data_IF_005482431629
#
_entry.id   IF_005482431629
#
_cell.length_a   1.000
_cell.length_b   1.000
_cell.length_c   1.000
_cell.angle_alpha   90.00
_cell.angle_beta   90.00
_cell.angle_gamma   90.00
#
_symmetry.space_group_name_H-M   'P 1'
#
loop_
_entity.id
_entity.type
_entity.pdbx_description
1 polymer ?
#
# COMPACT_ATOMS: atom_id res chain seq x y z
N UNK A 1 -68.76 -2.08 -40.36
CA UNK A 1 -68.18 -3.65 -41.62
C UNK A 1 -67.42 -4.00 -40.20
N UNK A 2 -68.12 -5.44 -40.29
CA UNK A 2 -68.61 -6.73 -40.07
C UNK A 2 -66.86 -7.53 -40.14
N UNK A 3 -66.70 -8.58 -39.44
CA UNK A 3 -67.16 -9.22 -38.05
C UNK A 3 -66.30 -10.80 -37.91
N UNK A 4 -65.83 -10.66 -36.83
CA UNK A 4 -66.57 -11.68 -35.95
C UNK A 4 -66.66 -13.13 -36.63
N UNK A 5 -66.23 -14.51 -35.75
CA UNK A 5 -66.69 -15.04 -34.92
C UNK A 5 -65.78 -16.67 -34.65
N UNK A 6 -65.03 -16.94 -33.75
CA UNK A 6 -65.56 -17.94 -32.71
C UNK A 6 -65.52 -19.33 -32.94
N UNK A 7 -65.39 -20.18 -32.72
CA UNK A 7 -65.13 -20.80 -30.84
C UNK A 7 -64.49 -21.76 -30.17
N UNK A 8 -63.63 -22.46 -29.21
CA UNK A 8 -64.72 -22.41 -28.12
C UNK A 8 -64.20 -23.30 -26.99
N UNK A 9 -63.96 -23.20 -26.07
CA UNK A 9 -63.37 -24.06 -24.71
C UNK A 9 -64.89 -25.11 -24.11
N UNK A 10 -64.83 -25.68 -23.08
CA UNK A 10 -63.96 -25.18 -22.35
C UNK A 10 -64.07 -26.76 -20.96
N UNK A 11 -63.29 -26.36 -19.66
CA UNK A 11 -64.03 -26.82 -18.61
C UNK A 11 -62.92 -27.98 -17.67
N UNK A 12 -62.69 -27.26 -16.34
CA UNK A 12 -62.26 -27.66 -14.84
C UNK A 12 -61.96 -28.92 -14.11
N UNK A 13 -61.01 -28.83 -13.52
CA UNK A 13 -60.28 -29.19 -12.17
C UNK A 13 -60.92 -29.92 -11.16
N UNK A 14 -60.96 -30.85 -10.18
CA UNK A 14 -60.60 -30.99 -9.15
C UNK A 14 -59.85 -31.89 -8.13
N UNK A 15 -58.96 -31.46 -7.81
CA UNK A 15 -58.06 -32.45 -6.41
C UNK A 15 -58.24 -33.36 -5.87
N UNK A 16 -57.25 -34.12 -5.22
CA UNK A 16 -56.52 -34.64 -4.09
C UNK A 16 -55.64 -36.07 -4.28
N UNK A 17 -54.75 -36.08 -3.08
CA UNK A 17 -53.78 -37.48 -2.79
C UNK A 17 -52.92 -37.66 -2.59
N UNK A 18 -52.00 -37.01 -1.37
CA UNK A 18 -50.42 -37.36 -1.06
C UNK A 18 -50.65 -38.67 -0.65
N UNK A 19 -49.56 -39.40 -0.44
CA UNK A 19 -48.28 -39.65 0.01
C UNK A 19 -47.37 -40.72 -0.63
N UNK A 20 -46.14 -40.97 -0.28
CA UNK A 20 -44.86 -42.01 0.26
C UNK A 20 -43.66 -41.48 -0.75
N UNK A 21 -43.01 -42.03 0.38
CA UNK A 21 -40.84 -42.74 0.43
C UNK A 21 -40.08 -42.86 -0.58
N UNK A 22 -38.54 -42.50 -1.63
CA UNK A 22 -37.88 -42.37 -0.17
C UNK A 22 -36.61 -41.83 -0.86
N UNK A 23 -35.09 -42.02 -0.03
CA UNK A 23 -34.23 -41.78 -0.77
C UNK A 23 -33.37 -40.93 -0.97
N UNK A 24 -32.92 -40.42 0.65
CA UNK A 24 -31.24 -39.58 0.92
C UNK A 24 -30.63 -39.67 -0.29
N UNK A 25 -29.70 -38.29 -0.49
CA UNK A 25 -28.23 -38.49 -1.23
C UNK A 25 -27.80 -37.34 -0.81
N UNK A 26 -27.63 -37.07 0.18
CA UNK A 26 -26.95 -35.66 0.90
C UNK A 26 -25.14 -36.09 1.02
N UNK A 27 -24.23 -36.14 -0.50
CA UNK A 27 -23.24 -36.29 -0.76
C UNK A 27 -22.48 -34.75 -0.30
N UNK A 28 -22.07 -34.74 0.71
CA UNK A 28 -20.43 -34.07 1.12
C UNK A 28 -20.11 -32.29 -0.04
N UNK A 29 -21.20 -31.17 1.19
CA UNK A 29 -20.84 -29.88 0.58
C UNK A 29 -19.78 -29.67 2.18
N UNK A 30 -19.42 -30.16 3.03
CA UNK A 30 -19.10 -30.09 4.51
C UNK A 30 -17.73 -30.26 4.48
N UNK A 31 -17.38 -31.69 3.99
CA UNK A 31 -16.00 -31.50 4.21
C UNK A 31 -15.31 -30.74 2.88
N UNK A 32 -15.62 -29.49 1.63
CA UNK A 32 -15.22 -29.07 1.18
C UNK A 32 -14.67 -27.51 1.50
N UNK A 33 -16.18 -27.07 2.43
CA UNK A 33 -16.28 -26.19 3.13
C UNK A 33 -15.29 -26.35 4.36
N UNK A 34 -15.05 -27.26 5.24
CA UNK A 34 -14.32 -27.55 6.14
C UNK A 34 -12.83 -27.23 6.00
N UNK A 35 -12.27 -28.18 4.71
CA UNK A 35 -10.78 -27.75 4.16
C UNK A 35 -10.67 -26.23 3.37
N UNK A 36 -11.70 -25.93 3.13
CA UNK A 36 -11.39 -24.13 2.46
C UNK A 36 -11.07 -23.28 3.89
N UNK A 37 -11.99 -23.52 5.18
CA UNK A 37 -11.76 -23.44 6.42
C UNK A 37 -10.50 -23.26 6.77
N UNK A 38 -9.98 -24.16 6.98
CA UNK A 38 -9.17 -25.27 7.57
C UNK A 38 -7.19 -24.78 6.86
N UNK A 39 -7.55 -24.28 5.71
CA UNK A 39 -6.96 -23.39 4.47
C UNK A 39 -6.75 -22.66 5.73
N UNK A 40 -7.41 -21.85 5.48
CA UNK A 40 -7.53 -20.06 5.69
C UNK A 40 -7.04 -20.18 7.11
N UNK A 41 -7.43 -20.93 8.15
CA UNK A 41 -6.42 -20.61 9.07
C UNK A 41 -4.91 -20.82 9.11
N UNK A 42 -4.87 -21.63 8.24
CA UNK A 42 -2.78 -21.28 7.97
C UNK A 42 -2.17 -20.66 7.69
N UNK A 43 -3.00 -19.17 6.70
CA UNK A 43 -1.98 -18.69 6.58
C UNK A 43 -1.38 -17.28 7.34
N UNK A 44 -1.88 -17.28 8.71
CA UNK A 44 -0.51 -16.75 9.50
C UNK A 44 -0.40 -17.56 10.25
N UNK A 45 0.85 -17.45 11.08
CA UNK A 45 1.59 -18.57 11.71
C UNK A 45 2.48 -17.41 12.46
N UNK A 46 2.19 -17.88 14.24
CA UNK A 46 3.18 -17.50 14.93
C UNK A 46 3.96 -18.39 15.62
N UNK A 47 5.12 -18.46 15.68
CA UNK A 47 6.20 -19.54 16.50
C UNK A 47 5.55 -20.85 15.93
N UNK A 48 5.32 -20.53 14.58
CA UNK A 48 5.26 -22.35 13.65
C UNK A 48 3.99 -22.49 13.98
N UNK A 49 3.19 -22.25 14.79
CA UNK A 49 1.58 -22.15 14.99
C UNK A 49 0.43 -21.29 14.27
N UNK A 50 -0.75 -21.93 13.65
CA UNK A 50 -1.78 -21.26 13.64
C UNK A 50 -2.01 -20.12 14.57
N UNK A 51 -2.31 -18.76 13.82
CA UNK A 51 -3.01 -17.99 14.86
C UNK A 51 -4.23 -17.70 14.80
N UNK A 52 -5.04 -17.96 16.24
CA UNK A 52 -6.19 -17.95 16.66
C UNK A 52 -6.92 -17.18 16.86
N UNK A 53 -6.37 -16.43 17.65
CA UNK A 53 -7.57 -15.36 18.33
C UNK A 53 -7.17 -14.22 18.12
N UNK A 54 -8.20 -13.33 18.00
CA UNK A 54 -7.95 -12.19 17.22
C UNK A 54 -8.28 -10.91 18.17
N UNK A 55 -8.88 -11.38 19.59
CA UNK A 55 -9.44 -10.89 20.67
C UNK A 55 -8.21 -9.24 21.27
N UNK A 56 -7.13 -9.51 20.51
CA UNK A 56 -6.31 -8.21 21.08
C UNK A 56 -6.46 -7.25 20.58
N UNK A 57 -7.42 -7.26 19.19
CA UNK A 57 -7.30 -5.87 18.23
C UNK A 57 -8.74 -6.09 18.27
N UNK A 58 -9.73 -4.35 18.84
CA UNK A 58 -10.89 -3.88 18.48
C UNK A 58 -12.03 -4.67 17.26
N UNK A 59 -12.73 -5.11 17.61
CA UNK A 59 -13.86 -4.96 15.95
C UNK A 59 -13.89 -3.85 15.34
N UNK A 60 -13.88 -4.23 14.04
CA UNK A 60 -13.37 -3.03 12.86
C UNK A 60 -12.37 -2.05 12.86
N UNK A 61 -11.60 -2.49 13.64
CA UNK A 61 -9.97 -1.91 13.54
C UNK A 61 -9.28 -2.38 12.17
N UNK A 62 -8.27 -1.24 11.85
CA UNK A 62 -7.45 -1.71 10.36
C UNK A 62 -6.77 -2.54 10.64
N UNK A 63 -6.16 -3.04 11.74
CA UNK A 63 -5.92 -4.31 12.37
C UNK A 63 -6.52 -4.99 11.74
N UNK A 64 -7.36 -5.47 12.52
CA UNK A 64 -8.73 -6.49 12.06
C UNK A 64 -8.97 -6.63 10.73
N UNK A 65 -9.05 -5.47 9.73
CA UNK A 65 -9.08 -5.56 8.72
C UNK A 65 -7.58 -6.34 8.08
N UNK A 66 -6.98 -5.64 8.22
CA UNK A 66 -5.66 -6.49 7.42
C UNK A 66 -5.60 -7.72 8.06
N UNK A 67 -5.49 -8.23 8.92
CA UNK A 67 -5.79 -9.31 9.83
C UNK A 67 -6.85 -10.28 8.84
N UNK A 68 -8.20 -9.83 8.30
CA UNK A 68 -9.11 -10.70 7.70
C UNK A 68 -7.90 -10.71 6.34
N UNK A 69 -7.63 -9.72 5.58
CA UNK A 69 -7.11 -9.72 4.24
C UNK A 69 -5.70 -10.64 4.49
N UNK A 70 -4.90 -10.95 5.40
CA UNK A 70 -3.74 -11.50 5.20
C UNK A 70 -4.68 -12.98 5.27
N UNK A 71 -5.90 -13.59 6.15
CA UNK A 71 -6.41 -15.00 6.03
C UNK A 71 -7.26 -15.44 4.50
N UNK A 72 -7.32 -14.15 3.81
CA UNK A 72 -7.77 -14.51 2.47
C UNK A 72 -7.23 -14.60 1.30
N UNK A 73 -5.66 -14.31 1.58
CA UNK A 73 -4.48 -14.23 0.31
C UNK A 73 -4.02 -15.52 0.60
N UNK A 74 -3.51 -15.80 -0.60
CA UNK A 74 -2.74 -16.94 -1.11
C UNK A 74 -1.21 -17.44 -0.20
N UNK A 75 -1.05 -15.77 0.65
CA UNK A 75 0.70 -16.27 0.90
C UNK A 75 0.58 -16.73 2.44
N UNK A 76 1.48 -17.57 2.78
CA UNK A 76 1.74 -17.93 4.57
C UNK A 76 2.46 -16.43 5.14
N UNK A 77 1.84 -16.32 5.66
CA UNK A 77 2.18 -15.00 6.84
C UNK A 77 2.78 -15.45 8.32
N UNK A 78 4.40 -15.60 8.43
CA UNK A 78 4.64 -16.53 9.38
C UNK A 78 5.60 -15.56 10.13
N UNK A 79 5.22 -15.34 11.63
CA UNK A 79 5.97 -14.18 12.78
C UNK A 79 6.83 -15.51 13.35
N UNK A 80 7.77 -14.92 14.27
CA UNK A 80 8.20 -15.56 15.25
C UNK A 80 7.86 -15.29 16.69
N UNK A 81 6.96 -14.19 16.91
CA UNK A 81 6.36 -13.67 18.22
C UNK A 81 5.46 -13.02 17.79
N UNK A 82 4.21 -13.25 18.59
CA UNK A 82 3.11 -12.07 18.86
C UNK A 82 3.53 -10.59 18.44
N UNK A 83 4.51 -10.08 18.72
CA UNK A 83 5.33 -9.22 19.03
C UNK A 83 5.41 -8.49 17.80
N UNK A 84 5.88 -9.50 16.67
CA UNK A 84 6.44 -9.46 15.41
C UNK A 84 4.81 -8.97 14.53
N UNK A 85 3.94 -9.78 14.47
CA UNK A 85 3.04 -9.56 14.38
C UNK A 85 2.25 -8.73 14.44
N UNK A 86 2.15 -7.84 15.78
CA UNK A 86 1.76 -6.88 16.23
C UNK A 86 2.47 -5.53 15.86
N UNK A 87 3.77 -5.36 15.28
CA UNK A 87 4.20 -4.86 14.92
C UNK A 87 4.03 -4.61 13.37
N UNK A 88 4.12 -5.42 12.65
CA UNK A 88 3.62 -5.26 11.32
C UNK A 88 2.31 -4.81 11.12
N UNK A 89 1.06 -4.91 11.87
CA UNK A 89 -0.10 -4.85 12.18
C UNK A 89 0.35 -2.94 11.93
N UNK A 90 0.62 -2.81 13.30
CA UNK A 90 0.90 -1.47 13.81
C UNK A 90 1.44 -0.54 12.80
N UNK A 91 2.84 -1.02 12.09
CA UNK A 91 3.48 0.09 11.10
C UNK A 91 2.23 0.30 9.85
N UNK A 92 1.55 -0.90 9.29
CA UNK A 92 0.57 -0.75 7.94
C UNK A 92 -0.83 -0.11 8.50
N UNK A 93 -0.87 0.21 9.79
CA UNK A 93 -2.14 1.15 10.02
C UNK A 93 -0.94 2.48 10.11
N UNK A 94 0.09 2.66 10.63
CA UNK A 94 0.41 3.79 10.65
C UNK A 94 1.21 4.45 9.34
N UNK A 95 0.89 3.43 8.15
CA UNK A 95 1.36 4.06 6.98
C UNK A 95 -0.20 4.46 6.46
N UNK A 96 -1.04 3.70 6.23
CA UNK A 96 -2.78 4.28 5.86
C UNK A 96 -2.96 5.62 6.71
N UNK A 97 -2.50 5.79 8.11
CA UNK A 97 -2.86 7.40 8.42
C UNK A 97 -2.05 8.41 7.92
N UNK A 98 -0.61 8.01 7.99
CA UNK A 98 0.47 8.43 7.34
C UNK A 98 0.02 9.24 5.67
N UNK A 99 -0.34 8.14 4.89
CA UNK A 99 -0.96 8.91 3.42
C UNK A 99 -2.41 9.34 3.80
N UNK A 100 -3.19 9.16 4.48
CA UNK A 100 -4.24 10.22 4.88
C UNK A 100 -3.84 11.57 5.74
N UNK A 101 -3.03 11.53 6.56
CA UNK A 101 -2.42 13.31 7.15
C UNK A 101 -1.62 13.60 6.10
N UNK A 102 -0.75 13.27 4.85
CA UNK A 102 -0.01 13.60 4.05
C UNK A 102 -1.53 14.34 3.17
N UNK A 103 -2.44 13.39 2.78
CA UNK A 103 -3.54 13.82 1.93
C UNK A 103 -4.10 15.82 2.40
N UNK A 104 -4.20 15.23 3.54
CA UNK A 104 -4.48 16.79 4.45
C UNK A 104 -3.56 18.07 4.61
N UNK A 105 -2.26 17.74 4.78
CA UNK A 105 -1.01 18.15 5.25
C UNK A 105 -0.87 19.55 4.46
N UNK A 106 -1.47 19.92 3.35
CA UNK A 106 -1.15 20.69 1.87
C UNK A 106 0.00 20.70 1.12
N UNK A 107 0.82 19.46 1.21
CA UNK A 107 1.88 19.44 0.46
C UNK A 107 1.32 19.27 -1.01
N UNK A 108 2.20 19.47 -1.75
CA UNK A 108 2.18 19.81 -3.20
C UNK A 108 3.11 18.68 -4.26
N UNK A 109 2.37 18.15 -5.15
CA UNK A 109 2.83 17.39 -6.53
C UNK A 109 4.02 18.47 -6.78
N UNK A 110 4.67 18.06 -7.26
CA UNK A 110 5.90 18.87 -7.90
C UNK A 110 6.61 18.13 -8.90
N UNK A 111 7.69 18.06 -10.18
CA UNK A 111 8.60 17.33 -10.37
C UNK A 111 9.84 17.85 -9.45
N UNK A 112 11.36 16.79 -9.82
CA UNK A 112 11.99 17.07 -9.09
C UNK A 112 12.77 18.79 -9.27
N UNK A 113 12.75 19.07 -10.81
CA UNK A 113 12.97 20.50 -11.15
C UNK A 113 12.67 21.76 -10.32
N UNK A 114 11.13 21.53 -9.63
CA UNK A 114 10.36 22.38 -9.01
C UNK A 114 10.06 21.79 -7.48
N UNK A 115 10.49 21.06 -7.04
CA UNK A 115 10.59 20.69 -5.23
C UNK A 115 11.27 21.82 -4.95
N UNK A 116 10.36 21.97 -3.46
CA UNK A 116 11.01 22.28 -2.54
C UNK A 116 10.46 21.93 -1.15
N UNK A 117 11.71 22.97 -0.19
CA UNK A 117 11.09 22.14 0.90
C UNK A 117 11.42 23.27 2.07
N UNK A 118 10.97 22.84 3.97
CA UNK A 118 11.25 23.70 4.32
C UNK A 118 12.83 23.78 4.56
N UNK A 119 13.61 25.41 5.04
CA UNK A 119 14.88 25.18 4.53
C UNK A 119 15.55 25.19 6.18
N UNK A 120 14.84 25.51 7.47
CA UNK A 120 14.47 25.15 8.24
C UNK A 120 15.60 24.00 8.96
N UNK A 121 14.71 22.75 8.22
CA UNK A 121 15.02 21.33 8.54
C UNK A 121 15.87 20.12 7.32
N UNK A 122 15.28 21.02 5.72
CA UNK A 122 16.36 20.58 4.93
C UNK A 122 17.32 21.47 4.01
N UNK A 123 18.06 20.81 3.78
CA UNK A 123 19.02 21.40 2.16
C UNK A 123 17.97 20.57 0.71
N UNK A 124 17.99 22.12 0.12
CA UNK A 124 17.00 21.45 -1.12
C UNK A 124 18.82 21.25 -2.00
N UNK A 125 18.94 19.72 -2.58
CA UNK A 125 20.12 19.72 -3.47
C UNK A 125 19.67 20.53 -4.98
N UNK A 126 20.50 20.59 -5.89
CA UNK A 126 20.49 21.22 -7.31
C UNK A 126 19.24 19.97 -8.33
N UNK A 127 19.51 19.06 -7.79
CA UNK A 127 18.91 17.40 -8.19
C UNK A 127 17.50 17.43 -7.77
N UNK A 128 17.01 18.15 -6.90
CA UNK A 128 15.88 18.43 -6.43
C UNK A 128 15.53 17.69 -4.82
N UNK A 129 16.58 17.04 -4.32
CA UNK A 129 16.31 16.07 -3.29
C UNK A 129 16.76 16.89 -2.14
N UNK A 130 16.04 16.41 -0.80
CA UNK A 130 16.11 16.96 0.56
C UNK A 130 16.91 16.48 0.91
N UNK A 131 18.00 16.92 1.71
CA UNK A 131 19.19 16.23 2.79
C UNK A 131 18.83 17.27 3.88
N UNK A 132 18.98 16.47 4.81
CA UNK A 132 18.87 16.48 6.27
C UNK A 132 19.98 17.14 6.61
N UNK A 133 19.22 18.44 6.97
CA UNK A 133 20.53 19.24 7.43
C UNK A 133 21.47 18.71 9.19
N UNK A 134 22.58 19.02 9.22
CA UNK A 134 23.34 18.44 10.52
C UNK A 134 23.02 18.84 11.88
N UNK A 135 22.72 18.07 12.66
CA UNK A 135 22.42 18.61 13.96
C UNK A 135 20.46 18.44 13.97
N UNK A 136 19.83 18.50 13.16
CA UNK A 136 18.29 18.34 13.00
C UNK A 136 17.79 16.77 13.63
N UNK A 137 17.05 16.49 14.20
CA UNK A 137 16.36 15.30 14.75
C UNK A 137 15.44 15.15 13.40
N UNK A 138 15.70 13.59 12.86
CA UNK A 138 14.98 13.22 11.67
C UNK A 138 13.49 13.12 12.26
N UNK A 139 13.25 12.61 13.15
CA UNK A 139 11.67 12.92 13.68
C UNK A 139 11.26 14.18 13.37
N UNK A 140 11.33 15.17 13.59
CA UNK A 140 11.51 16.95 13.61
C UNK A 140 11.12 17.18 12.71
N UNK A 141 12.14 16.97 11.74
CA UNK A 141 12.20 17.01 10.02
C UNK A 141 10.89 16.28 8.96
N UNK A 142 10.38 15.07 9.58
CA UNK A 142 9.57 14.74 8.71
C UNK A 142 8.12 14.78 9.59
N UNK A 143 8.08 14.83 10.71
CA UNK A 143 6.73 15.90 11.37
C UNK A 143 6.32 17.20 11.04
N UNK A 144 7.81 17.92 10.53
CA UNK A 144 7.34 18.99 9.80
C UNK A 144 7.18 19.25 8.49
N UNK A 145 6.90 18.03 7.94
CA UNK A 145 6.28 17.79 6.25
C UNK A 145 4.75 17.97 6.39
N UNK A 146 4.83 17.15 7.52
CA UNK A 146 3.24 17.04 7.80
C UNK A 146 2.36 18.51 8.67
N UNK A 147 2.88 19.09 9.65
CA UNK A 147 2.40 20.33 10.07
C UNK A 147 2.46 21.37 9.33
N UNK A 148 3.86 21.34 8.32
CA UNK A 148 3.72 22.68 7.38
C UNK A 148 4.00 22.43 6.19
N UNK A 149 3.00 21.57 5.86
CA UNK A 149 3.22 20.97 4.53
C UNK A 149 2.98 22.12 3.05
N UNK A 150 2.33 23.23 2.86
CA UNK A 150 2.56 24.26 1.97
C UNK A 150 3.73 24.59 1.85
N UNK A 151 5.19 24.84 3.07
CA UNK A 151 5.81 24.79 2.78
C UNK A 151 6.66 23.91 1.62
N UNK A 152 5.94 22.42 1.42
CA UNK A 152 6.80 20.88 1.01
C UNK A 152 6.08 21.16 -0.81
N UNK A 153 7.02 20.66 -1.77
CA UNK A 153 6.63 20.25 -2.62
C UNK A 153 7.41 19.17 -3.52
N UNK A 154 6.80 18.08 -3.68
CA UNK A 154 8.17 16.71 -4.13
C UNK A 154 7.09 15.70 -4.68
N UNK A 155 8.09 14.77 -5.82
CA UNK A 155 7.18 13.89 -6.43
C UNK A 155 6.61 12.73 -5.53
N UNK A 156 5.96 11.63 -6.45
CA UNK A 156 5.46 10.67 -5.50
C UNK A 156 6.11 9.62 -5.12
N UNK A 157 7.28 9.48 -5.68
CA UNK A 157 7.84 8.31 -4.97
C UNK A 157 8.61 8.49 -3.56
N UNK A 158 9.57 9.80 -3.41
CA UNK A 158 9.82 10.53 -2.20
C UNK A 158 8.50 10.92 -1.33
N UNK A 159 7.08 10.84 -2.13
CA UNK A 159 5.65 11.21 -0.97
C UNK A 159 5.64 9.55 -0.24
N UNK A 160 6.15 8.66 -1.14
CA UNK A 160 5.68 7.39 0.10
C UNK A 160 7.17 7.22 1.07
N UNK A 161 8.27 7.56 0.65
CA UNK A 161 9.53 7.14 1.44
C UNK A 161 8.86 8.16 2.71
N UNK A 162 8.30 9.36 2.38
CA UNK A 162 8.20 10.12 3.95
C UNK A 162 7.30 9.49 4.50
N UNK A 163 5.82 9.13 4.19
CA UNK A 163 5.05 7.88 4.16
C UNK A 163 5.46 6.88 5.17
N UNK A 164 6.33 6.37 4.66
CA UNK A 164 7.22 4.98 5.39
C UNK A 164 7.97 5.60 6.54
N UNK A 165 9.07 6.28 6.28
CA UNK A 165 9.47 7.07 7.64
C UNK A 165 8.15 8.12 8.93
N UNK A 166 7.28 8.53 8.63
CA UNK A 166 6.46 8.73 9.28
C UNK A 166 5.65 8.09 10.02
N UNK A 167 5.15 6.66 9.29
CA UNK A 167 4.71 5.11 9.53
C UNK A 167 5.61 4.73 10.61
N UNK A 168 7.34 4.49 10.43
CA UNK A 168 7.48 3.98 11.34
C UNK A 168 7.99 5.12 12.59
N UNK A 169 8.07 6.35 12.25
CA UNK A 169 8.09 7.26 13.83
C UNK A 169 7.36 6.64 14.70
N UNK A 170 6.04 7.01 14.01
CA UNK A 170 4.68 6.99 14.67
C UNK A 170 4.71 4.85 15.07
N UNK A 171 5.49 4.18 14.96
CA UNK A 171 5.33 2.86 15.68
C UNK A 171 6.32 2.62 16.68
N UNK A 172 7.56 3.34 16.80
CA UNK A 172 9.07 2.98 17.66
C UNK A 172 9.12 4.17 18.49
N UNK A 173 9.87 4.11 19.17
CA UNK A 173 10.16 5.35 20.03
C UNK A 173 11.10 6.10 19.55
N UNK A 174 10.45 7.38 19.57
CA UNK A 174 11.14 8.37 18.94
C UNK A 174 12.83 8.62 18.97
N UNK A 175 13.67 8.56 20.21
CA UNK A 175 14.82 8.74 20.22
C UNK A 175 15.53 7.44 19.27
N UNK A 176 15.10 5.91 19.07
CA UNK A 176 15.09 5.64 18.54
C UNK A 176 15.01 6.21 16.71
N UNK A 177 14.14 6.15 16.44
CA UNK A 177 13.89 6.70 14.76
C UNK A 177 15.11 7.73 14.88
N UNK A 178 15.47 8.86 16.03
CA UNK A 178 16.76 9.43 15.63
C UNK A 178 17.19 9.14 15.55
N UNK A 179 17.98 7.53 15.77
CA UNK A 179 19.24 6.83 16.28
C UNK A 179 19.41 6.05 14.78
N UNK A 180 17.83 5.75 13.80
CA UNK A 180 18.18 4.72 13.06
C UNK A 180 18.74 5.92 11.81
N UNK A 181 17.92 7.22 11.88
CA UNK A 181 17.80 7.61 10.50
C UNK A 181 18.27 9.22 10.22
N UNK A 182 19.33 9.05 11.07
CA UNK A 182 20.03 10.14 11.35
C UNK A 182 20.67 11.03 10.28
N UNK A 183 20.79 10.46 8.83
CA UNK A 183 21.49 11.00 7.53
C UNK A 183 20.20 11.21 5.98
N UNK A 184 19.33 11.08 6.79
CA UNK A 184 18.01 11.10 5.87
C UNK A 184 18.21 11.87 4.56
N UNK A 185 18.13 11.03 3.09
CA UNK A 185 18.39 11.96 1.78
C UNK A 185 16.90 11.57 1.51
N UNK A 186 16.17 12.28 0.94
CA UNK A 186 15.02 12.28 0.40
C UNK A 186 14.75 12.69 -0.92
N UNK A 187 14.98 11.36 -1.73
CA UNK A 187 14.90 11.44 -3.59
C UNK A 187 14.76 10.12 -3.99
N UNK A 188 13.69 10.72 -5.08
CA UNK A 188 13.08 9.16 -5.54
C UNK A 188 12.76 8.06 -4.05
N UNK A 189 13.19 6.73 -4.85
CA UNK A 189 13.13 5.39 -3.96
C UNK A 189 14.42 5.57 -3.39
N UNK A 190 15.60 6.56 -3.10
CA UNK A 190 16.62 6.61 -2.29
C UNK A 190 16.31 6.34 -0.41
N UNK A 191 16.59 5.47 -0.02
CA UNK A 191 16.13 4.69 1.10
C UNK A 191 17.16 4.79 2.20
N UNK A 192 16.97 4.87 3.37
CA UNK A 192 18.32 4.25 4.29
C UNK A 192 17.93 2.87 4.84
N UNK A 193 19.49 2.47 4.36
CA UNK A 193 19.18 1.06 4.39
C UNK A 193 18.31 0.02 5.53
N UNK A 194 18.37 0.96 6.93
CA UNK A 194 17.29 0.33 7.63
C UNK A 194 16.05 0.27 7.94
N UNK A 195 15.31 0.88 6.43
CA UNK A 195 14.32 0.85 6.64
C UNK A 195 14.15 -0.90 5.23
N UNK A 196 14.76 -0.78 4.69
CA UNK A 196 14.38 -1.80 3.94
C UNK A 196 13.39 -2.47 2.73
N UNK A 197 13.31 -1.81 1.94
CA UNK A 197 12.34 -1.67 0.72
C UNK A 197 12.38 -2.80 -0.20
N UNK A 198 11.23 -3.36 -0.58
CA UNK A 198 11.26 -4.58 -1.22
C UNK A 198 10.06 -4.71 -2.48
N UNK A 199 10.37 -4.98 -3.82
CA UNK A 199 9.16 -4.81 -4.39
C UNK A 199 9.25 -6.48 -4.82
N UNK A 200 7.92 -7.14 -5.00
CA UNK A 200 7.37 -8.38 -4.64
C UNK A 200 6.62 -7.94 -5.50
N UNK A 201 5.86 -9.13 -6.70
CA UNK A 201 5.26 -9.63 -7.18
C UNK A 201 3.86 -10.36 -6.75
N UNK A 202 2.59 -9.59 -6.83
CA UNK A 202 1.30 -9.98 -6.15
C UNK A 202 0.25 -9.62 -6.55
N UNK A 203 -0.82 -9.97 -7.05
CA UNK A 203 -2.23 -9.44 -7.10
C UNK A 203 -2.60 -9.34 -6.12
N UNK A 204 -2.56 -9.56 -5.19
CA UNK A 204 -3.66 -9.41 -3.32
C UNK A 204 -2.54 -8.63 -3.06
N UNK A 205 -3.28 -7.74 -2.66
CA UNK A 205 -2.76 -6.40 -1.37
C UNK A 205 -3.11 -6.33 -0.61
N UNK A 206 -2.52 -6.21 0.71
CA UNK A 206 -2.90 -5.96 2.00
C UNK A 206 -3.18 -4.11 1.64
N UNK A 207 -3.85 -3.66 3.65
CA UNK A 207 -3.88 -2.13 3.54
C UNK A 207 -1.99 -2.13 4.13
N UNK A 208 -2.18 -0.56 3.48
CA UNK A 208 -0.71 -0.32 3.95
C UNK A 208 0.66 -0.67 3.18
N UNK A 209 0.26 -1.44 1.90
CA UNK A 209 0.99 -1.73 0.60
C UNK A 209 1.06 -0.46 -0.52
N UNK A 210 2.12 -0.23 -0.99
CA UNK A 210 1.99 0.56 -2.12
C UNK A 210 2.35 -0.20 -3.67
N UNK A 211 1.25 -0.04 -4.47
CA UNK A 211 1.52 -0.46 -5.42
C UNK A 211 1.37 0.56 -6.42
N UNK A 212 1.70 0.46 -7.91
CA UNK A 212 2.07 1.38 -9.18
C UNK A 212 0.75 0.99 -10.37
N UNK A 213 0.27 2.13 -10.23
CA UNK A 213 -0.54 2.39 -11.62
C UNK A 213 0.28 2.92 -13.13
N UNK A 214 0.67 2.33 -14.08
CA UNK A 214 1.34 2.27 -15.37
C UNK A 214 0.53 2.64 -15.91
N UNK A 215 1.03 3.98 -16.63
CA UNK A 215 0.83 4.57 -17.66
C UNK A 215 1.47 4.29 -18.81
N UNK A 216 1.70 3.23 -19.87
CA UNK A 216 2.63 2.95 -20.82
C UNK A 216 2.16 3.82 -22.07
N UNK A 217 1.66 4.59 -21.75
CA UNK A 217 1.32 5.61 -23.52
C UNK A 217 1.16 7.05 -22.82
N UNK A 218 1.68 7.36 -21.53
CA UNK A 218 2.14 8.54 -21.15
C UNK A 218 2.22 9.70 -22.34
N UNK A 219 1.42 10.68 -22.63
CA UNK A 219 2.03 12.05 -23.45
C UNK A 219 3.74 12.71 -22.92
N UNK A 220 4.59 12.45 -23.99
CA UNK A 220 6.10 12.68 -23.81
C UNK A 220 6.51 13.80 -23.45
N UNK A 221 5.48 15.17 -23.14
CA UNK A 221 5.59 16.10 -22.84
C UNK A 221 5.09 16.75 -20.96
N UNK A 222 4.43 15.45 -20.49
CA UNK A 222 4.14 15.54 -19.49
C UNK A 222 4.61 14.30 -18.45
N UNK A 223 5.62 13.82 -18.83
CA UNK A 223 6.37 12.45 -18.25
C UNK A 223 6.31 12.30 -17.14
N UNK A 224 6.37 12.53 -15.95
CA UNK A 224 5.45 12.37 -14.45
C UNK A 224 3.96 11.59 -14.33
N UNK A 225 3.35 12.04 -15.44
CA UNK A 225 2.12 11.38 -16.14
C UNK A 225 2.35 9.80 -16.27
N UNK A 226 3.25 9.26 -16.47
CA UNK A 226 4.18 7.51 -16.72
C UNK A 226 3.22 6.86 -16.03
N UNK A 227 3.00 6.73 -14.66
CA UNK A 227 2.12 6.49 -13.45
C UNK A 227 2.15 7.00 -12.37
N UNK A 228 1.43 6.31 -11.13
CA UNK A 228 1.53 6.35 -10.18
C UNK A 228 1.80 5.79 -8.76
N UNK A 229 2.62 5.42 -7.65
CA UNK A 229 2.76 5.30 -6.89
C UNK A 229 1.45 5.64 -5.57
N UNK A 230 0.83 4.66 -5.21
CA UNK A 230 -0.39 5.07 -4.25
C UNK A 230 -0.41 3.82 -3.10
N UNK A 231 -0.43 4.25 -1.52
CA UNK A 231 -0.61 3.63 -0.62
C UNK A 231 -1.93 2.76 -0.37
N UNK A 232 -2.21 1.69 -0.63
CA UNK A 232 -3.47 0.69 -0.40
C UNK A 232 -3.95 1.36 1.07
N UNK A 233 -5.64 2.20 0.95
CA UNK A 233 -6.20 2.14 2.15
C UNK A 233 -7.60 0.65 3.03
N UNK A 234 -7.38 0.77 4.20
CA UNK A 234 -8.09 -0.77 4.58
C UNK A 234 -9.71 -0.36 3.75
N UNK A 235 -10.24 0.65 3.19
CA UNK A 235 -11.51 0.54 2.53
C UNK A 235 -11.37 0.27 1.09
N UNK A 236 -9.81 -0.16 0.32
CA UNK A 236 -10.28 -0.37 -0.92
C UNK A 236 -9.71 0.92 -1.42
N UNK A 237 -9.82 2.09 -1.34
CA UNK A 237 -9.20 3.26 -1.91
C UNK A 237 -7.62 2.90 -2.10
N UNK A 238 -7.11 4.04 -2.69
CA UNK A 238 -5.82 4.32 -2.90
C UNK A 238 -5.75 5.95 -2.39
N UNK A 239 -4.37 6.70 -1.98
CA UNK A 239 -3.88 7.43 -1.82
C UNK A 239 -3.06 7.69 -2.76
N UNK A 240 -2.95 8.33 -3.47
CA UNK A 240 -1.91 8.64 -4.72
C UNK A 240 -1.70 9.98 -4.50
N UNK A 241 0.16 10.95 -4.38
CA UNK A 241 0.19 11.98 -3.79
C UNK A 241 -0.43 12.94 -5.50
N UNK A 242 -0.61 14.21 -5.67
CA UNK A 242 -1.07 14.85 -6.33
C UNK A 242 -2.40 15.13 -6.72
N UNK A 243 -2.97 13.61 -6.77
CA UNK A 243 -4.61 13.01 -7.07
C UNK A 243 -5.14 12.91 -5.86
N UNK A 244 -4.44 12.76 -4.84
CA UNK A 244 -5.57 12.82 -3.30
C UNK A 244 -5.90 11.10 -3.38
N UNK A 245 -7.22 10.69 -2.38
CA UNK A 245 -7.74 9.51 -2.09
C UNK A 245 -8.64 9.15 -3.06
N UNK A 246 -8.34 8.09 -3.72
CA UNK A 246 -9.35 7.75 -5.10
C UNK A 246 -9.70 6.30 -5.04
N UNK A 247 -10.10 5.65 -5.99
CA UNK A 247 -10.65 4.33 -6.14
C UNK A 247 -9.40 4.17 -7.02
N UNK A 248 -9.36 2.65 -7.75
CA UNK A 248 -8.30 1.79 -8.80
C UNK A 248 -8.92 3.06 -10.06
N UNK A 249 -10.40 2.55 -10.34
CA UNK A 249 -11.00 3.04 -11.77
C UNK A 249 -10.79 4.60 -11.60
N UNK A 250 -11.11 5.71 -10.63
CA UNK A 250 -10.63 6.95 -10.87
C UNK A 250 -8.60 7.50 -11.59
N UNK A 251 -7.83 6.48 -10.64
CA UNK A 251 -6.84 6.67 -10.54
C UNK A 251 -6.56 6.72 -12.53
N UNK A 252 -6.98 5.55 -12.53
CA UNK A 252 -6.84 4.91 -14.31
C UNK A 252 -7.41 6.08 -14.99
N UNK A 253 -8.59 5.70 -14.92
CA UNK A 253 -9.35 7.65 -15.69
C UNK A 253 -8.23 8.72 -15.58
N UNK A 254 -8.10 8.93 -14.66
CA UNK A 254 -6.90 10.31 -14.79
C UNK A 254 -5.56 10.18 -15.74
N UNK A 255 -5.34 8.77 -15.17
CA UNK A 255 -3.91 8.51 -16.27
C UNK A 255 -4.21 8.56 -17.35
N UNK A 256 -5.69 7.97 -17.89
CA UNK A 256 -5.84 7.57 -19.49
C UNK A 256 -5.94 9.08 -20.20
N UNK A 257 -6.21 10.11 -19.19
CA UNK A 257 -6.63 11.23 -19.68
C UNK A 257 -5.52 11.98 -20.02
N UNK A 258 -4.29 11.39 -19.92
CA UNK A 258 -2.98 11.82 -20.06
C UNK A 258 -1.88 11.12 -21.23
N UNK A 259 -2.36 10.33 -21.72
CA UNK A 259 -2.14 9.52 -22.52
C UNK A 259 -1.87 10.63 -24.05
N UNK A 260 -0.40 10.07 -24.80
CA UNK A 260 0.07 10.61 -26.05
C UNK A 260 -1.48 10.96 -27.02
N UNK A 261 -1.98 11.09 -28.14
CA UNK A 261 -2.97 11.29 -29.12
C UNK A 261 -3.04 10.05 -29.73
N UNK A 262 -4.41 9.28 -29.80
CA UNK A 262 -4.36 8.08 -30.78
C UNK A 262 -3.98 7.20 -29.86
N UNK A 263 -3.51 6.87 -28.85
CA UNK A 263 -3.71 5.98 -27.52
C UNK A 263 -4.69 5.03 -27.65
N UNK A 264 -4.60 3.75 -27.88
CA UNK A 264 -5.52 2.82 -27.41
C UNK A 264 -5.02 2.04 -26.18
N UNK A 265 -3.64 1.90 -26.17
CA UNK A 265 -3.36 1.06 -25.06
C UNK A 265 -3.68 1.80 -23.01
N UNK A 266 -4.67 1.34 -22.52
CA UNK A 266 -4.92 1.83 -21.00
C UNK A 266 -4.08 1.85 -20.21
N UNK A 267 -3.92 3.03 -19.53
CA UNK A 267 -3.14 2.60 -17.67
C UNK A 267 -4.08 1.63 -17.67
N UNK A 268 -3.17 0.96 -16.39
CA UNK A 268 -3.33 0.13 -15.63
C UNK A 268 -3.02 -0.64 -13.97
N UNK A 269 -3.41 -1.36 -13.40
CA UNK A 269 -2.72 -1.27 -12.20
C UNK A 269 -1.99 -2.68 -11.96
N UNK A 270 -0.55 -2.40 -11.65
CA UNK A 270 0.55 -3.56 -11.74
C UNK A 270 0.07 -4.63 -10.75
N UNK A 271 0.66 -5.78 -10.71
CA UNK A 271 0.71 -7.22 -9.76
C UNK A 271 2.03 -6.74 -9.32
N UNK A 272 2.65 -5.81 -8.41
CA UNK A 272 3.52 -5.57 -7.76
C UNK A 272 3.24 -4.69 -6.31
N UNK A 273 3.90 -5.09 -5.58
CA UNK A 273 3.62 -4.43 -4.44
C UNK A 273 5.22 -4.21 -3.77
N UNK A 274 5.28 -2.86 -3.23
CA UNK A 274 6.45 -2.52 -2.51
C UNK A 274 6.05 -1.91 -0.91
N UNK A 275 6.59 -2.53 -0.40
CA UNK A 275 6.62 -2.64 1.90
C UNK A 275 7.84 -2.75 1.90
N UNK A 276 8.12 -1.89 3.09
CA UNK A 276 9.44 -2.40 4.34
C UNK A 276 9.06 -3.06 4.86
N UNK A 277 10.63 -4.27 4.85
CA UNK A 277 11.19 -5.60 5.78
C UNK A 277 10.07 -5.04 7.49
N UNK A 278 8.90 -5.17 7.75
CA UNK A 278 8.40 -5.12 8.73
C UNK A 278 9.52 -6.09 9.83
N UNK A 279 9.62 -7.22 9.34
CA UNK A 279 10.67 -7.83 10.28
C UNK A 279 11.92 -7.42 10.68
N UNK A 280 12.49 -6.92 9.79
CA UNK A 280 13.75 -6.25 9.84
C UNK A 280 13.74 -4.92 11.13
N UNK A 281 12.58 -4.56 10.45
CA UNK A 281 12.21 -3.23 11.43
C UNK A 281 12.07 -3.41 13.00
N UNK A 282 10.98 -4.80 13.22
CA UNK A 282 10.75 -5.49 14.53
C UNK A 282 11.98 -5.78 15.16
N UNK A 283 12.90 -6.13 14.41
CA UNK A 283 14.08 -6.34 15.24
C UNK A 283 14.61 -5.12 15.74
N UNK A 284 14.87 -4.39 14.35
CA UNK A 284 15.21 -2.93 15.27
C UNK A 284 14.82 -2.42 16.47
N UNK A 285 13.21 -2.42 16.23
CA UNK A 285 12.74 -1.63 17.38
C UNK A 285 12.83 -2.38 19.00
N UNK A 286 13.48 -4.15 19.17
CA UNK A 286 13.73 -4.43 20.17
C UNK A 286 15.37 -4.48 20.39
N UNK A 287 15.83 -3.88 19.90
CA UNK A 287 17.50 -4.23 20.08
C UNK A 287 17.93 -2.68 21.11
N UNK A 288 18.11 -3.12 22.13
CA UNK A 288 19.10 -1.51 22.52
C UNK A 288 20.39 -1.59 21.76
N UNK A 289 20.32 -0.41 20.79
CA UNK A 289 21.57 -0.03 20.36
C UNK A 289 22.03 1.42 21.67
N UNK A 290 22.82 1.16 22.40
CA UNK A 290 24.10 2.02 23.06
C UNK A 290 24.89 2.77 22.42
N UNK A 291 25.25 2.79 20.81
CA UNK A 291 26.28 2.85 20.07
C UNK A 291 25.31 3.23 18.33
N UNK A 292 25.82 4.34 18.00
CA UNK A 292 25.34 4.43 16.69
C UNK A 292 25.97 3.50 16.15
N UNK A 293 25.33 2.69 15.17
CA UNK A 293 25.66 1.88 14.38
C UNK A 293 26.22 2.31 12.61
N UNK A 294 27.59 2.64 12.30
CA UNK A 294 27.73 3.35 11.22
C UNK A 294 27.52 1.85 10.04
N UNK A 295 26.45 2.61 8.97
CA UNK A 295 26.29 1.87 8.20
C UNK A 295 26.34 2.64 6.65
N UNK A 296 27.01 1.62 6.07
CA UNK A 296 26.85 2.39 4.47
C UNK A 296 25.27 2.63 3.68
N UNK A 297 25.30 3.61 3.52
CA UNK A 297 24.35 4.61 3.39
C UNK A 297 24.67 4.03 1.45
N UNK A 298 23.32 3.38 0.83
CA UNK A 298 23.40 3.21 -0.55
C UNK A 298 23.87 4.60 -1.13
N UNK A 299 24.26 4.24 -2.45
CA UNK A 299 24.77 5.70 -3.29
C UNK A 299 23.49 6.24 -3.74
N UNK A 300 23.45 7.68 -4.05
CA UNK A 300 21.81 7.95 -4.19
C UNK A 300 22.14 8.44 -5.90
N UNK A 301 21.33 8.09 -6.55
CA UNK A 301 21.34 8.09 -7.88
C UNK A 301 20.56 9.03 -8.08
N UNK A 302 20.96 10.03 -8.98
CA UNK A 302 20.14 11.28 -9.45
C UNK A 302 19.59 10.95 -10.91
N UNK A 303 18.57 9.97 -10.92
CA UNK A 303 18.16 9.80 -12.56
C UNK A 303 17.38 10.58 -12.69
N UNK A 304 16.35 11.69 -11.88
CA UNK A 304 15.76 12.59 -12.57
C UNK A 304 14.47 12.75 -13.25
N UNK A 305 13.97 11.49 -12.58
CA UNK A 305 12.90 11.07 -13.44
C UNK A 305 11.56 10.55 -12.21
N UNK A 306 10.29 11.14 -12.21
CA UNK A 306 9.57 12.08 -11.30
C UNK A 306 8.23 10.35 -11.49
N UNK A 307 8.18 9.81 -10.29
CA UNK A 307 6.62 8.68 -10.39
C UNK A 307 7.27 7.65 -10.90
N UNK A 308 8.36 6.92 -11.06
CA UNK A 308 8.90 5.43 -11.36
C UNK A 308 8.30 4.88 -9.92
N UNK A 309 8.32 3.78 -10.58
CA UNK A 309 7.70 2.81 -9.27
C UNK A 309 9.37 1.86 -8.93
N UNK A 310 8.98 1.58 -7.47
CA UNK A 310 10.35 1.23 -6.92
C UNK A 310 11.52 0.06 -7.41
N UNK A 311 11.16 -0.91 -7.97
CA UNK A 311 11.88 -2.01 -8.76
C UNK A 311 12.81 -1.03 -9.99
N UNK A 312 12.10 0.05 -10.67
CA UNK A 312 13.15 0.72 -11.48
C UNK A 312 13.83 1.91 -11.03
N UNK A 313 13.97 2.03 -9.71
CA UNK A 313 15.10 2.32 -9.18
C UNK A 313 16.61 1.28 -9.15
N UNK A 314 15.43 0.20 -8.54
CA UNK A 314 16.39 -0.81 -8.11
C UNK A 314 17.56 -1.33 -9.81
N UNK A 315 16.80 -0.54 -10.86
CA UNK A 315 17.12 -1.13 -12.00
C UNK A 315 18.94 -0.19 -12.39
N UNK A 316 18.36 1.51 -11.91
CA UNK A 316 19.22 2.26 -11.87
C UNK A 316 20.25 2.21 -10.91
N UNK A 317 20.30 1.60 -9.67
CA UNK A 317 21.05 1.36 -8.90
C UNK A 317 22.22 -0.17 -9.35
N UNK A 318 22.10 -0.74 -10.47
CA UNK A 318 22.86 -1.92 -10.89
C UNK A 318 23.40 -1.28 -12.07
N UNK A 319 23.40 -0.09 -12.45
CA UNK A 319 23.87 0.29 -13.44
C UNK A 319 25.21 0.98 -13.11
N UNK A 320 25.41 1.45 -11.96
CA UNK A 320 26.53 1.92 -11.72
C UNK A 320 27.78 1.28 -10.78
#
# INVERSE_FOLDING_TARGET
MSAALLMGGPKRTPSLVTPSHDASHTLDNDEGFNIIIGMRDRMIQVSGRPFQSDDMWPPRSVERIILQRMRESPDVYSYESMDELAFELRVRKNIIASAKAMNYSGVQFEPFSRSRCNPRYWQLTSVGGFRLKPGVPPADAIEDIYRNGFLYAFECATAILIIYYHAVLNSIDRRLFNQLFQHLYLYSWHADPDLDIQSIESDYFLPGDVVYFNNPDFHPSASWWRGENAVVLENGAFFAHGIGIRSASQIIMGLNRRRRPGSTQPAHLMGIVTRPSFKRLSRLSTLTRNEPSHKNQPAAIHHNISSIPSYQHLFYLNQT
#
